data_IF_992750905642
#
_entry.id   IF_992750905642
#
_cell.length_a   1.000
_cell.length_b   1.000
_cell.length_c   1.000
_cell.angle_alpha   90.00
_cell.angle_beta   90.00
_cell.angle_gamma   90.00
#
_symmetry.space_group_name_H-M   'P 1'
#
loop_
_entity.id
_entity.type
_entity.pdbx_description
1 polymer ?
#
# COMPACT_ATOMS: atom_id res chain seq x y z
N UNK A 1 -5.16 -9.09 -9.64
CA UNK A 1 -4.18 -8.29 -9.33
C UNK A 1 -3.97 -7.78 -7.90
N UNK A 2 -3.30 -7.67 -6.63
CA UNK A 2 -3.43 -6.95 -5.82
C UNK A 2 -1.77 -5.98 -5.30
N UNK A 3 -2.20 -4.76 -5.64
CA UNK A 3 -1.00 -4.01 -5.54
C UNK A 3 -1.01 -3.41 -4.25
N UNK A 4 0.29 -3.63 -3.44
CA UNK A 4 0.61 -2.91 -2.18
C UNK A 4 1.57 -1.88 -2.40
N UNK A 5 0.83 -0.66 -1.89
CA UNK A 5 1.47 0.33 -2.35
C UNK A 5 2.09 0.66 -0.51
N UNK A 6 3.35 0.53 -0.10
CA UNK A 6 3.71 0.82 1.32
C UNK A 6 4.47 1.69 1.66
N UNK A 7 5.06 2.07 2.82
CA UNK A 7 5.71 2.88 3.51
C UNK A 7 5.46 4.08 4.48
N UNK A 8 6.29 4.58 5.13
CA UNK A 8 6.03 5.42 5.67
C UNK A 8 5.08 6.41 5.69
N UNK A 9 4.35 6.83 6.79
CA UNK A 9 3.38 7.90 6.85
C UNK A 9 3.90 9.04 6.16
N UNK A 10 3.56 10.21 5.21
CA UNK A 10 4.12 11.16 4.28
C UNK A 10 5.44 10.66 3.30
N UNK A 11 5.21 9.82 2.70
CA UNK A 11 5.99 8.64 1.91
C UNK A 11 5.66 9.12 0.38
N UNK A 12 4.83 9.63 0.44
CA UNK A 12 3.39 10.03 -0.89
C UNK A 12 3.07 8.52 -1.36
N UNK A 13 2.35 7.63 -0.61
CA UNK A 13 1.73 6.68 -1.06
C UNK A 13 0.50 6.89 -1.56
N UNK A 14 -0.49 7.62 -1.03
CA UNK A 14 -1.74 8.43 -1.62
C UNK A 14 -1.77 8.90 -2.98
N UNK A 15 -0.67 9.78 -2.85
CA UNK A 15 -0.24 10.60 -3.82
C UNK A 15 -0.08 9.97 -5.33
N UNK A 16 0.61 8.56 -5.04
CA UNK A 16 0.80 7.67 -6.14
C UNK A 16 0.02 7.07 -6.37
N UNK A 17 -0.93 6.45 -5.68
CA UNK A 17 -2.37 5.58 -5.54
C UNK A 17 -3.45 6.46 -6.67
N UNK A 18 -3.37 7.62 -6.31
CA UNK A 18 -4.54 8.43 -7.24
C UNK A 18 -4.10 8.79 -8.27
N UNK A 19 -2.91 9.00 -8.74
CA UNK A 19 -2.41 9.05 -10.18
C UNK A 19 -2.52 7.80 -11.07
N UNK A 20 -2.19 6.03 -10.04
CA UNK A 20 -2.19 5.19 -11.20
C UNK A 20 -3.49 4.59 -10.71
N UNK A 21 -4.60 4.98 -10.55
CA UNK A 21 -5.78 4.21 -10.16
C UNK A 21 -6.53 4.33 -11.98
N UNK A 22 -6.56 5.52 -12.06
CA UNK A 22 -7.29 5.75 -13.41
C UNK A 22 -6.14 5.23 -14.36
N UNK A 23 -5.20 4.99 -14.39
CA UNK A 23 -4.76 4.29 -15.56
C UNK A 23 -4.87 2.87 -15.68
N UNK A 24 -4.51 2.37 -14.21
CA UNK A 24 -4.58 0.89 -14.18
C UNK A 24 -6.77 0.30 -14.10
N UNK A 25 -7.34 1.27 -14.24
CA UNK A 25 -8.42 0.91 -14.04
C UNK A 25 -9.04 0.30 -13.04
N UNK A 26 -8.11 0.66 -11.80
CA UNK A 26 -8.18 -0.32 -10.25
C UNK A 26 -9.13 0.51 -9.45
N UNK A 27 -10.09 -0.80 -8.81
CA UNK A 27 -10.12 -0.45 -7.21
C UNK A 27 -9.38 0.02 -6.60
N UNK A 28 -9.20 1.24 -5.40
CA UNK A 28 -8.64 2.11 -4.45
C UNK A 28 -9.24 2.29 -3.02
N UNK A 29 -8.17 1.20 -2.09
CA UNK A 29 -8.73 1.40 -0.73
C UNK A 29 -7.78 1.83 0.27
N UNK A 30 -7.90 3.20 0.27
CA UNK A 30 -6.70 4.19 1.21
C UNK A 30 -6.82 3.38 2.79
N UNK A 31 -5.90 3.30 3.37
CA UNK A 31 -6.05 2.93 4.80
C UNK A 31 -6.79 4.25 5.79
N UNK A 32 -6.55 5.11 5.43
CA UNK A 32 -7.03 6.16 6.49
C UNK A 32 -8.27 6.16 5.77
N UNK A 33 -8.54 6.13 5.04
CA UNK A 33 -10.42 6.07 4.77
C UNK A 33 -10.89 5.11 5.17
N UNK A 34 -10.58 3.95 4.95
CA UNK A 34 -10.77 2.18 5.34
C UNK A 34 -11.20 2.53 7.47
N UNK A 35 -10.22 3.15 7.42
CA UNK A 35 -10.12 3.29 9.08
C UNK A 35 -11.48 4.05 9.68
N UNK A 36 -11.59 5.11 8.72
CA UNK A 36 -12.60 6.41 9.71
C UNK A 36 -13.80 5.24 8.76
N UNK A 37 -14.53 4.49 7.80
CA UNK A 37 -15.12 3.93 7.29
C UNK A 37 -15.27 2.98 8.35
N UNK A 38 -14.26 2.13 9.01
CA UNK A 38 -14.49 1.14 10.14
C UNK A 38 -14.54 1.77 11.41
N UNK A 39 -14.48 3.13 11.21
CA UNK A 39 -13.99 3.75 12.86
C UNK A 39 -13.66 3.45 13.44
N UNK A 40 -12.39 2.89 12.94
CA UNK A 40 -11.36 2.09 13.82
C UNK A 40 -10.30 2.76 13.88
N UNK A 41 -9.42 3.10 15.00
CA UNK A 41 -8.21 3.81 15.04
C UNK A 41 -7.61 3.81 16.45
N UNK A 42 -7.22 2.28 16.42
CA UNK A 42 -7.01 1.54 17.30
C UNK A 42 -5.73 1.20 16.77
N UNK A 43 -4.32 1.81 16.73
CA UNK A 43 -2.91 1.53 16.10
C UNK A 43 -2.00 0.77 17.39
N UNK A 44 -3.04 0.24 18.37
CA UNK A 44 -1.78 -1.15 19.17
C UNK A 44 -1.97 -2.22 18.40
N UNK A 45 -0.73 -3.29 18.58
CA UNK A 45 -0.81 -4.50 18.05
C UNK A 45 -1.46 -5.11 17.48
N UNK A 46 -2.69 -4.97 18.10
CA UNK A 46 -4.15 -5.88 17.55
C UNK A 46 -4.78 -4.85 16.70
N UNK A 47 -4.86 -4.16 17.25
CA UNK A 47 -5.55 -2.76 16.14
C UNK A 47 -4.58 -2.97 14.63
N UNK A 48 -3.60 -2.51 14.68
CA UNK A 48 -2.87 -2.84 13.73
C UNK A 48 -2.83 -4.01 12.74
N UNK A 49 -2.83 -5.20 13.51
CA UNK A 49 -3.20 -6.94 12.91
C UNK A 49 -4.38 -6.60 12.11
N UNK A 50 -5.60 -6.46 12.54
CA UNK A 50 -7.19 -5.78 12.38
C UNK A 50 -7.53 -5.09 11.02
N UNK A 51 -6.38 -4.08 10.86
CA UNK A 51 -6.65 -2.97 9.91
C UNK A 51 -5.67 -3.88 9.00
N UNK A 52 -4.53 -4.68 8.96
CA UNK A 52 -4.06 -5.31 7.95
C UNK A 52 -4.81 -6.28 7.20
N UNK A 53 -5.79 -7.06 8.05
CA UNK A 53 -6.51 -7.97 7.52
C UNK A 53 -8.10 -7.95 6.94
N UNK A 54 -8.24 -6.21 7.67
CA UNK A 54 -9.61 -5.54 6.92
C UNK A 54 -8.84 -5.30 5.54
N UNK A 55 -8.04 -4.77 5.04
CA UNK A 55 -7.51 -4.52 3.89
C UNK A 55 -7.09 -5.28 3.14
N UNK A 56 -6.94 -6.45 3.31
CA UNK A 56 -6.69 -7.46 2.96
C UNK A 56 -7.56 -8.25 2.29
N UNK A 57 -8.81 -8.31 3.22
CA UNK A 57 -9.93 -8.86 2.58
C UNK A 57 -10.78 -7.66 1.70
N UNK A 58 -10.59 -6.86 1.54
CA UNK A 58 -11.13 -5.94 0.49
C UNK A 58 -10.38 -5.88 -0.64
N UNK A 59 -9.17 -6.74 -0.74
CA UNK A 59 -8.01 -6.73 -1.96
C UNK A 59 -8.74 -8.33 -2.65
N UNK A 60 -8.80 -9.11 -1.73
CA UNK A 60 -8.81 -10.34 -2.16
C UNK A 60 -10.41 -10.47 -2.94
N UNK A 61 -11.18 -9.41 -2.60
CA UNK A 61 -12.60 -9.25 -2.67
C UNK A 61 -13.20 -9.16 -4.10
N UNK A 62 -11.87 -7.90 -4.46
CA UNK A 62 -11.54 -7.50 -5.48
C UNK A 62 -10.92 -8.26 -7.02
N UNK A 63 -10.02 -8.51 -6.22
CA UNK A 63 -9.03 -9.67 -7.23
C UNK A 63 -9.71 -11.38 -7.40
N UNK A 64 -10.99 -11.52 -6.52
CA UNK A 64 -11.83 -12.26 -6.73
C UNK A 64 -12.63 -12.59 -7.80
N UNK A 65 -13.10 -10.80 -7.84
CA UNK A 65 -13.84 -10.52 -9.30
C UNK A 65 -13.13 -10.13 -10.54
N UNK A 66 -11.78 -10.11 -10.48
CA UNK A 66 -10.89 -10.43 -11.78
C UNK A 66 -10.25 -8.76 -12.13
N UNK A 67 -10.55 -8.05 -11.03
CA UNK A 67 -10.22 -6.70 -10.62
C UNK A 67 -8.55 -6.70 -10.31
N UNK A 68 -7.88 -5.39 -10.77
CA UNK A 68 -7.20 -4.64 -10.41
C UNK A 68 -7.01 -3.63 -8.96
N UNK A 69 -6.86 -4.30 -7.94
CA UNK A 69 -6.76 -3.13 -6.64
C UNK A 69 -5.57 -2.80 -6.04
N UNK A 70 -5.92 -1.33 -5.76
CA UNK A 70 -4.72 -1.08 -4.72
C UNK A 70 -5.02 -0.60 -3.23
N UNK A 71 -3.97 -0.99 -2.68
CA UNK A 71 -3.83 -0.69 -1.36
C UNK A 71 -2.82 0.04 -0.86
N UNK A 72 -3.30 1.12 -0.43
CA UNK A 72 -2.17 1.86 0.19
C UNK A 72 -1.82 1.74 1.70
N UNK A 73 -1.17 1.47 2.08
CA UNK A 73 -0.74 1.36 3.60
C UNK A 73 0.43 1.29 4.10
N UNK A 74 0.67 1.65 5.27
CA UNK A 74 2.30 1.55 5.89
C UNK A 74 2.86 0.49 5.78
N UNK A 75 1.91 -0.60 6.22
CA UNK A 75 2.63 -2.42 6.07
C UNK A 75 3.78 -2.38 6.69
N UNK A 76 4.00 -2.26 8.02
CA UNK A 76 5.18 -2.14 8.84
C UNK A 76 6.06 -3.05 8.68
N UNK A 77 5.73 -4.35 8.92
CA UNK A 77 6.32 -5.90 9.19
C UNK A 77 6.33 -6.33 7.94
N UNK A 78 7.03 -7.21 8.17
CA UNK A 78 7.28 -8.53 6.90
C UNK A 78 5.88 -9.38 6.98
N UNK A 79 5.21 -9.62 8.62
CA UNK A 79 4.39 -10.25 8.65
C UNK A 79 3.11 -9.90 8.31
N UNK A 80 3.19 -8.63 8.32
CA UNK A 80 1.58 -7.81 7.49
C UNK A 80 1.64 -7.86 6.27
N UNK A 81 2.72 -7.84 5.23
CA UNK A 81 3.07 -7.60 3.99
C UNK A 81 3.01 -9.42 3.63
N UNK A 82 3.05 -10.41 4.62
CA UNK A 82 2.99 -11.55 4.18
C UNK A 82 1.45 -12.01 3.92
N UNK A 83 0.69 -11.50 5.16
CA UNK A 83 -0.86 -11.78 5.74
C UNK A 83 -1.52 -10.75 4.26
N UNK A 84 -1.05 -9.75 3.64
CA UNK A 84 -1.79 -9.31 2.76
C UNK A 84 -1.86 -9.54 1.26
N UNK A 85 -0.19 -10.47 1.56
CA UNK A 85 0.04 -11.11 0.29
C UNK A 85 -0.44 -10.58 -1.15
N UNK A 86 0.81 -9.68 -1.21
CA UNK A 86 0.42 -8.65 -2.55
C UNK A 86 0.70 -9.70 -3.61
N UNK A 87 0.48 -9.26 -4.86
CA UNK A 87 0.99 -9.75 -5.93
C UNK A 87 2.19 -8.71 -6.69
N UNK A 88 2.16 -7.84 -6.68
CA UNK A 88 2.98 -6.55 -7.24
C UNK A 88 2.95 -5.56 -5.57
N UNK A 89 4.59 -5.12 -5.28
CA UNK A 89 4.74 -4.55 -4.34
C UNK A 89 5.46 -3.30 -4.55
N UNK A 90 4.91 -1.90 -4.34
CA UNK A 90 5.67 -1.07 -4.95
C UNK A 90 6.12 -0.32 -3.18
N UNK A 91 7.53 0.19 -2.87
CA UNK A 91 8.00 0.70 -1.73
C UNK A 91 8.16 2.10 -1.98
N UNK A 92 7.53 2.78 -1.21
CA UNK A 92 8.08 4.60 -1.49
C UNK A 92 8.48 4.40 -0.11
N UNK A 93 10.13 4.48 -0.89
CA UNK A 93 11.12 4.71 0.19
C UNK A 93 11.77 6.25 -0.21
N UNK A 94 11.01 7.13 -0.14
CA UNK A 94 11.03 8.76 0.28
C UNK A 94 11.78 9.31 0.91
N UNK A 95 11.48 8.78 1.94
CA UNK A 95 11.64 9.66 3.54
C UNK A 95 12.42 8.12 4.07
N UNK A 96 13.15 8.84 5.47
CA UNK A 96 13.73 8.07 6.53
C UNK A 96 13.19 7.93 7.57
N UNK A 97 12.63 8.63 7.66
CA UNK A 97 11.43 8.60 9.15
C UNK A 97 10.46 9.43 8.80
N UNK A 98 9.09 8.80 9.36
CA UNK A 98 7.88 9.60 9.35
C UNK A 98 7.34 10.50 10.61
N UNK A 99 6.38 11.22 10.64
CA UNK A 99 6.03 12.33 11.54
C UNK A 99 5.62 11.38 13.13
N UNK A 100 5.26 9.94 13.46
CA UNK A 100 5.43 9.12 14.22
C UNK A 100 6.13 7.96 14.44
N UNK A 101 6.93 8.62 15.87
CA UNK A 101 7.70 7.65 16.14
C UNK A 101 7.67 6.34 16.77
N UNK A 102 6.63 6.31 16.83
CA UNK A 102 6.01 4.38 17.15
C UNK A 102 5.94 3.65 15.69
N UNK A 103 5.72 4.27 14.74
CA UNK A 103 5.46 3.95 13.30
C UNK A 103 6.83 3.45 12.67
N UNK A 104 8.01 4.42 13.03
CA UNK A 104 9.37 4.54 12.66
C UNK A 104 9.51 3.27 13.50
N UNK A 105 10.02 3.48 14.62
CA UNK A 105 10.30 2.37 14.97
C UNK A 105 9.89 0.63 14.89
N UNK A 106 8.65 0.26 14.57
CA UNK A 106 7.82 -0.71 14.01
C UNK A 106 8.27 -1.27 12.79
N UNK A 107 8.95 -0.07 11.73
CA UNK A 107 8.91 -0.68 10.14
C UNK A 107 10.00 -0.92 10.59
N UNK A 108 9.76 -2.21 9.43
CA UNK A 108 10.75 -3.38 8.97
C UNK A 108 10.62 -2.60 7.75
N UNK A 109 11.94 -2.80 6.47
CA UNK A 109 12.58 -2.33 5.48
C UNK A 109 12.11 -3.70 4.71
N UNK A 110 11.11 -3.87 3.20
CA UNK A 110 10.84 -5.28 3.14
C UNK A 110 12.29 -5.53 2.01
N UNK A 111 12.81 -6.90 2.17
CA UNK A 111 13.34 -7.16 1.18
C UNK A 111 13.34 -7.56 0.04
N UNK A 112 12.17 -7.75 -0.26
CA UNK A 112 11.81 -7.66 -1.88
C UNK A 112 10.68 -6.78 -2.16
N UNK A 113 10.89 -6.09 -2.99
CA UNK A 113 9.74 -5.37 -3.22
C UNK A 113 10.20 -5.30 -5.47
N UNK A 114 8.61 -4.77 -5.69
CA UNK A 114 8.54 -5.23 -7.80
C UNK A 114 9.34 -3.56 -7.89
N UNK A 115 8.82 -2.20 -6.57
CA UNK A 115 9.29 -0.97 -7.21
C UNK A 115 9.91 -0.08 -6.39
N UNK A 116 11.24 -0.03 -6.02
CA UNK A 116 11.36 0.90 -5.12
C UNK A 116 11.28 2.48 -5.75
N UNK A 117 10.58 3.24 -5.05
CA UNK A 117 10.43 4.19 -5.27
C UNK A 117 11.29 5.60 -4.54
N UNK A 118 12.42 6.27 -4.94
CA UNK A 118 12.95 7.07 -4.05
C UNK A 118 13.03 8.33 -4.01
N UNK A 119 12.23 8.87 -5.10
CA UNK A 119 12.39 10.41 -5.18
C UNK A 119 10.72 10.60 -6.05
N UNK A 120 9.80 11.46 -5.52
CA UNK A 120 8.82 11.77 -6.11
C UNK A 120 9.51 12.59 -7.03
N UNK A 121 8.50 12.22 -8.42
CA UNK A 121 8.72 12.71 -9.65
C UNK A 121 6.96 12.89 -9.94
N UNK A 122 6.80 13.22 -11.10
CA UNK A 122 5.32 13.69 -11.88
C UNK A 122 5.18 12.38 -12.94
N UNK A 123 6.43 11.43 -13.11
CA UNK A 123 5.90 10.28 -14.12
C UNK A 123 6.32 8.92 -13.49
N UNK A 124 6.18 8.81 -12.30
CA UNK A 124 6.61 7.28 -11.48
C UNK A 124 4.95 6.98 -12.25
N UNK A 125 4.14 7.56 -11.82
CA UNK A 125 2.79 6.89 -11.67
C UNK A 125 2.66 5.99 -13.33
N UNK A 126 2.51 7.03 -14.04
CA UNK A 126 3.16 6.71 -15.70
C UNK A 126 3.55 5.23 -15.88
N UNK A 127 5.00 5.58 -15.26
CA UNK A 127 5.89 4.16 -15.75
C UNK A 127 5.82 3.45 -15.26
N UNK A 128 5.14 3.38 -13.72
CA UNK A 128 5.02 1.75 -13.35
C UNK A 128 3.96 1.14 -13.60
N UNK A 129 2.93 2.35 -13.87
CA UNK A 129 1.38 1.78 -14.05
C UNK A 129 1.37 0.84 -15.82
N UNK A 130 2.41 1.39 -16.54
CA UNK A 130 2.52 1.30 -17.81
C UNK A 130 3.22 -0.55 -17.68
N UNK A 131 4.35 -0.86 -17.09
CA UNK A 131 5.15 -1.86 -16.44
C UNK A 131 4.00 -2.77 -16.13
N UNK A 132 3.22 -2.56 -15.55
CA UNK A 132 1.90 -3.16 -14.76
C UNK A 132 1.00 -3.88 -15.62
N UNK A 133 0.72 -3.15 -16.47
CA UNK A 133 -0.40 -3.42 -18.14
C UNK A 133 -0.08 -3.79 -18.57
N UNK A 134 1.85 -4.14 -19.25
CA UNK A 134 2.13 -5.27 -19.69
C UNK A 134 2.12 -6.64 -19.40
N UNK A 135 2.01 -6.33 -18.16
CA UNK A 135 2.27 -8.00 -17.32
C UNK A 135 0.82 -8.47 -17.04
N UNK A 136 0.03 -8.22 -17.45
CA UNK A 136 -1.65 -8.28 -17.12
C UNK A 136 -2.47 -8.80 -17.93
#
# INVERSE_FOLDING_TARGET
MKILIMGLPGSGKTYLAKRMQPILKAAWYNADIVREMANDWDFSPEGRIRQSLRMKNLADFEKSQGRIVICDFVCPTSETKKNFNPDITIWMNTIKSGRYEDTNKMFEEPSEVDYKVIEMNDTNHETIAAKILENV
#
